data_IF_069740408907
#
_entry.id   IF_069740408907
#
_cell.length_a   1.000
_cell.length_b   1.000
_cell.length_c   1.000
_cell.angle_alpha   90.00
_cell.angle_beta   90.00
_cell.angle_gamma   90.00
#
_symmetry.space_group_name_H-M   'P 1'
#
loop_
_entity.id
_entity.type
_entity.pdbx_description
1 polymer ?
#
# COMPACT_ATOMS: atom_id res chain seq x y z
N UNK A 1 13.06 10.72 -31.92
CA UNK A 1 13.53 9.94 -30.68
C UNK A 1 12.13 9.41 -29.93
N UNK A 2 12.47 7.57 -29.45
CA UNK A 2 11.28 6.96 -29.37
C UNK A 2 10.87 8.03 -27.68
N UNK A 3 9.80 8.29 -28.04
CA UNK A 3 9.21 9.07 -26.79
C UNK A 3 7.54 8.20 -26.16
N UNK A 4 8.40 7.13 -25.36
CA UNK A 4 7.62 5.77 -24.81
C UNK A 4 8.15 5.71 -23.83
N UNK A 5 8.67 6.43 -22.88
CA UNK A 5 9.01 6.55 -21.05
C UNK A 5 8.04 7.10 -20.17
N UNK A 6 7.31 5.96 -19.93
CA UNK A 6 6.22 6.60 -18.38
C UNK A 6 7.32 7.04 -17.45
N UNK A 7 6.80 8.70 -17.38
CA UNK A 7 7.37 9.03 -16.13
C UNK A 7 8.05 8.65 -14.68
N UNK A 8 9.41 8.40 -14.69
CA UNK A 8 9.91 7.38 -12.96
C UNK A 8 8.91 8.16 -11.96
N UNK A 9 8.36 9.43 -12.03
CA UNK A 9 7.35 9.08 -11.03
C UNK A 9 5.46 9.77 -12.08
N UNK A 10 4.58 9.12 -11.31
CA UNK A 10 3.29 9.46 -11.38
C UNK A 10 3.03 11.30 -10.58
N UNK A 11 2.12 11.99 -11.10
CA UNK A 11 1.63 12.78 -10.47
C UNK A 11 -0.23 12.78 -9.78
N UNK A 12 -0.23 12.94 -8.33
CA UNK A 12 -1.38 12.52 -7.25
C UNK A 12 -1.97 14.01 -7.60
N UNK A 13 -2.73 14.12 -8.36
CA UNK A 13 -3.67 15.20 -8.58
C UNK A 13 -4.81 15.18 -7.19
N UNK A 14 -4.63 16.18 -6.14
CA UNK A 14 -5.33 16.44 -5.30
C UNK A 14 -6.76 16.42 -5.58
N UNK A 15 -7.70 15.73 -4.28
CA UNK A 15 -9.68 15.88 -4.82
C UNK A 15 -9.65 17.26 -5.39
N UNK A 16 -10.43 17.21 -6.43
CA UNK A 16 -11.39 18.42 -6.76
C UNK A 16 -10.34 19.46 -7.90
N UNK A 17 -8.78 19.12 -7.63
CA UNK A 17 -8.13 19.61 -9.03
C UNK A 17 -8.58 19.12 -10.43
N UNK A 18 -8.07 19.88 -11.13
CA UNK A 18 -7.87 19.19 -12.56
C UNK A 18 -6.89 18.83 -12.77
N UNK A 19 -7.10 17.46 -13.96
CA UNK A 19 -5.55 17.10 -14.11
C UNK A 19 -4.55 17.84 -14.88
N UNK A 20 -3.18 18.00 -14.37
CA UNK A 20 -2.45 18.57 -15.87
C UNK A 20 -1.99 17.48 -16.80
N UNK A 21 -1.69 18.15 -17.83
CA UNK A 21 -1.51 17.28 -19.49
C UNK A 21 -0.08 16.81 -18.66
N UNK A 22 0.18 15.81 -19.43
CA UNK A 22 1.30 14.43 -19.29
C UNK A 22 2.15 15.30 -19.46
N UNK A 23 2.94 16.47 -20.68
CA UNK A 23 3.86 17.44 -20.71
C UNK A 23 4.15 18.03 -19.54
N UNK A 24 3.52 18.43 -19.05
CA UNK A 24 3.44 19.04 -17.48
C UNK A 24 4.29 18.42 -16.71
N UNK A 25 3.96 16.91 -16.45
CA UNK A 25 4.06 16.07 -15.74
C UNK A 25 5.34 15.93 -15.67
N UNK A 26 5.89 15.58 -16.93
CA UNK A 26 7.39 15.28 -17.43
C UNK A 26 8.26 16.44 -16.79
N UNK A 27 7.72 17.82 -17.05
CA UNK A 27 8.53 18.61 -17.13
C UNK A 27 9.03 18.77 -15.20
N UNK A 28 7.70 18.61 -14.59
CA UNK A 28 7.80 18.94 -12.88
C UNK A 28 7.72 17.86 -12.13
N UNK A 29 8.40 16.26 -12.91
CA UNK A 29 9.13 15.14 -11.78
C UNK A 29 9.11 15.55 -10.55
N UNK A 30 8.59 15.03 -9.53
CA UNK A 30 9.29 14.92 -8.03
C UNK A 30 9.22 16.02 -7.43
N UNK A 31 8.67 17.40 -8.19
CA UNK A 31 8.89 18.65 -7.88
C UNK A 31 7.93 19.02 -7.02
N UNK A 32 7.79 19.29 -5.62
CA UNK A 32 7.07 19.27 -4.50
C UNK A 32 6.46 20.83 -4.34
N UNK A 33 4.92 21.59 -4.68
CA UNK A 33 4.56 22.88 -4.53
C UNK A 33 4.82 22.93 -2.95
N UNK A 34 4.81 24.36 -3.23
CA UNK A 34 4.91 25.02 -2.11
C UNK A 34 3.60 24.57 -1.13
N UNK A 35 3.64 24.53 0.20
CA UNK A 35 2.71 24.78 0.94
C UNK A 35 1.53 25.57 0.84
N UNK A 36 0.56 25.17 0.67
CA UNK A 36 -0.98 26.18 0.15
C UNK A 36 -0.81 26.20 -0.99
N UNK A 37 -0.11 25.75 -1.69
CA UNK A 37 -0.48 26.21 -3.45
C UNK A 37 -1.41 25.12 -3.96
N UNK A 38 -1.89 26.28 -4.80
CA UNK A 38 -3.20 25.38 -5.79
C UNK A 38 -2.53 26.07 -7.14
N UNK A 39 -3.60 25.58 -8.40
CA UNK A 39 -3.05 25.88 -9.59
C UNK A 39 -4.05 26.89 -9.96
N UNK A 40 -5.05 27.41 -9.87
CA UNK A 40 -5.80 28.54 -9.82
C UNK A 40 -6.50 28.85 -8.71
N UNK A 41 -6.88 30.44 -8.57
CA UNK A 41 -8.04 31.03 -7.69
C UNK A 41 -9.35 30.18 -7.88
N UNK A 42 -9.34 29.34 -6.42
CA UNK A 42 -10.89 29.40 -6.51
C UNK A 42 -10.56 27.35 -6.30
N UNK A 43 -10.03 27.04 -6.42
CA UNK A 43 -9.14 25.84 -6.38
C UNK A 43 -8.68 25.30 -4.86
N UNK A 44 -9.63 25.04 -3.77
CA UNK A 44 -8.65 24.65 -2.67
C UNK A 44 -7.60 24.27 -2.32
N UNK A 45 -6.79 24.58 -1.85
CA UNK A 45 -5.07 23.76 -1.52
C UNK A 45 -5.53 22.20 -1.59
N UNK A 46 -4.22 21.57 -1.78
CA UNK A 46 -4.17 20.16 -1.25
C UNK A 46 -4.43 19.93 0.28
N UNK A 47 -4.87 18.89 0.44
CA UNK A 47 -5.09 18.30 2.15
C UNK A 47 -3.33 18.57 2.62
N UNK A 48 -3.31 18.82 3.94
CA UNK A 48 -2.56 18.43 4.36
C UNK A 48 -1.92 17.36 4.33
N UNK A 49 -0.53 16.93 4.34
CA UNK A 49 0.17 15.71 3.43
C UNK A 49 0.09 15.14 2.41
N UNK A 50 -0.37 15.47 1.75
CA UNK A 50 -1.38 14.63 0.37
C UNK A 50 0.50 15.30 -0.21
N UNK A 51 0.91 13.88 -0.63
CA UNK A 51 1.78 13.74 -1.56
C UNK A 51 1.50 13.61 -3.07
N UNK A 52 2.15 14.59 -3.70
CA UNK A 52 2.18 14.96 -5.27
C UNK A 52 2.42 14.08 -6.28
N UNK A 53 3.82 13.29 -5.53
CA UNK A 53 4.31 12.33 -6.72
C UNK A 53 4.40 11.27 -5.91
N UNK A 54 4.20 10.19 -6.52
CA UNK A 54 4.59 8.73 -6.37
C UNK A 54 5.43 7.98 -7.28
N UNK A 55 6.37 6.80 -7.24
CA UNK A 55 7.19 6.53 -7.77
C UNK A 55 6.72 5.56 -8.23
N UNK A 56 6.81 5.28 -9.77
CA UNK A 56 6.40 4.37 -10.77
C UNK A 56 7.25 3.11 -10.56
N UNK A 57 7.24 2.24 -10.02
CA UNK A 57 8.27 0.91 -9.91
C UNK A 57 8.97 0.48 -10.74
N UNK A 58 8.71 0.40 -11.55
CA UNK A 58 9.05 -0.40 -12.94
C UNK A 58 10.13 1.23 -13.61
N UNK A 59 9.67 1.89 -13.88
CA UNK A 59 10.45 3.26 -14.71
C UNK A 59 11.47 3.91 -13.89
N UNK A 60 11.00 3.69 -12.35
CA UNK A 60 11.53 4.20 -11.28
C UNK A 60 13.29 3.61 -11.36
N UNK A 61 12.90 2.29 -11.21
CA UNK A 61 14.17 1.11 -11.18
C UNK A 61 15.04 1.33 -12.56
N UNK A 62 14.88 1.58 -13.59
CA UNK A 62 15.80 2.02 -14.42
C UNK A 62 16.14 3.12 -14.38
N UNK A 63 15.94 4.33 -13.34
CA UNK A 63 16.70 5.23 -13.03
C UNK A 63 17.99 4.75 -11.97
N UNK A 64 17.71 3.87 -10.93
CA UNK A 64 18.13 3.37 -10.27
C UNK A 64 19.65 2.40 -11.12
N UNK A 65 21.17 3.13 -10.09
CA UNK A 65 22.18 2.59 -10.57
C UNK A 65 22.37 1.29 -10.78
N UNK A 66 23.03 0.47 -11.66
CA UNK A 66 23.48 -0.83 -11.29
C UNK A 66 23.92 -1.59 -10.00
N UNK A 67 24.61 -0.32 -9.47
CA UNK A 67 24.84 -0.73 -7.88
C UNK A 67 23.78 -1.18 -7.12
N UNK A 68 22.82 -0.84 -7.26
CA UNK A 68 21.52 -1.40 -6.24
C UNK A 68 21.37 -2.85 -6.93
N UNK A 69 21.85 -3.41 -7.92
CA UNK A 69 21.26 -5.14 -8.04
C UNK A 69 22.25 -5.42 -6.88
N UNK A 70 23.58 -4.93 -6.70
CA UNK A 70 24.73 -6.10 -6.25
C UNK A 70 23.78 -5.80 -4.30
N UNK A 71 23.21 -4.81 -3.96
CA UNK A 71 22.66 -4.45 -2.46
C UNK A 71 21.65 -5.58 -2.44
N UNK A 72 21.01 -5.70 -3.64
CA UNK A 72 19.50 -6.97 -3.71
C UNK A 72 20.28 -8.42 -3.42
N UNK A 73 21.42 -8.42 -4.56
CA UNK A 73 22.03 -9.66 -4.29
C UNK A 73 22.50 -10.23 -2.69
N UNK A 74 23.26 -9.17 -2.00
CA UNK A 74 23.49 -9.08 -0.79
C UNK A 74 22.72 -9.38 0.23
N UNK A 75 21.21 -8.46 0.35
CA UNK A 75 19.76 -8.70 0.92
C UNK A 75 19.48 -10.10 1.14
N UNK A 76 19.71 -10.96 -0.44
CA UNK A 76 19.20 -12.51 -0.32
C UNK A 76 20.24 -13.21 0.37
N UNK A 77 21.72 -13.01 0.19
CA UNK A 77 22.63 -13.80 0.47
C UNK A 77 22.53 -13.61 2.35
N UNK A 78 22.32 -12.64 2.67
CA UNK A 78 22.06 -11.92 3.98
C UNK A 78 20.46 -12.82 4.52
N UNK A 79 19.77 -12.40 4.01
CA UNK A 79 18.42 -13.21 4.47
C UNK A 79 18.42 -15.37 4.28
N UNK A 80 19.00 -15.49 3.55
CA UNK A 80 19.36 -16.99 3.44
C UNK A 80 20.60 -17.73 4.75
N UNK A 81 21.65 -16.34 4.58
CA UNK A 81 22.61 -17.24 5.50
C UNK A 81 21.85 -17.13 7.44
N UNK A 82 20.74 -15.81 7.67
CA UNK A 82 19.82 -15.73 8.32
C UNK A 82 19.24 -16.89 8.59
N UNK A 83 18.54 -17.38 7.87
CA UNK A 83 17.18 -18.55 7.72
C UNK A 83 18.25 -19.68 8.06
N UNK A 84 18.96 -19.91 7.47
CA UNK A 84 19.93 -21.26 7.26
C UNK A 84 20.83 -21.58 9.14
N UNK A 85 21.02 -20.02 9.70
CA UNK A 85 21.90 -19.85 11.36
C UNK A 85 20.21 -20.10 12.46
N UNK A 86 19.28 -19.79 11.90
CA UNK A 86 18.26 -20.23 13.00
C UNK A 86 17.79 -21.47 12.69
N UNK A 87 17.96 -22.07 11.37
CA UNK A 87 17.40 -23.67 11.30
C UNK A 87 18.24 -24.67 12.53
N UNK A 88 19.55 -23.95 12.65
CA UNK A 88 20.85 -24.35 12.95
C UNK A 88 20.35 -24.25 14.22
N UNK A 89 20.28 -23.03 14.65
CA UNK A 89 19.93 -22.85 15.96
C UNK A 89 18.93 -23.65 16.57
N UNK A 90 17.45 -24.16 16.25
CA UNK A 90 16.47 -24.54 16.44
C UNK A 90 16.82 -26.00 16.72
N UNK A 91 17.49 -26.45 15.80
CA UNK A 91 18.37 -28.01 15.40
C UNK A 91 19.10 -28.07 16.63
N UNK A 92 20.46 -27.56 16.91
CA UNK A 92 21.05 -27.67 17.78
C UNK A 92 19.92 -27.47 19.01
N UNK A 93 19.44 -26.96 19.43
CA UNK A 93 18.99 -26.67 20.82
C UNK A 93 18.02 -27.85 20.96
N UNK A 94 17.14 -28.16 20.45
CA UNK A 94 16.36 -29.30 19.90
C UNK A 94 17.13 -30.77 20.28
N UNK A 95 18.48 -30.51 20.20
CA UNK A 95 19.35 -31.62 20.22
C UNK A 95 20.02 -31.96 21.52
N UNK A 96 19.35 -30.73 22.66
CA UNK A 96 20.16 -30.15 23.54
C UNK A 96 21.87 -30.22 24.20
N UNK A 97 22.13 -29.24 22.33
CA UNK A 97 23.59 -28.47 22.12
C UNK A 97 23.54 -27.19 22.47
N UNK A 98 24.77 -26.50 22.49
CA UNK A 98 25.30 -25.43 22.83
C UNK A 98 24.91 -24.56 21.37
N UNK A 99 23.32 -24.13 21.48
CA UNK A 99 23.06 -23.27 20.42
C UNK A 99 24.17 -21.91 19.86
N UNK A 100 25.06 -21.21 20.76
CA UNK A 100 25.31 -20.24 20.97
C UNK A 100 26.37 -20.31 19.49
N UNK A 101 26.86 -21.63 18.72
CA UNK A 101 27.48 -21.31 17.58
C UNK A 101 26.35 -20.95 16.22
N UNK A 102 25.33 -20.32 16.59
CA UNK A 102 23.78 -20.57 15.27
C UNK A 102 23.72 -18.99 15.76
N UNK A 103 23.85 -18.52 16.60
CA UNK A 103 23.89 -16.91 16.95
C UNK A 103 24.85 -15.96 15.72
N UNK A 104 26.09 -16.21 15.99
CA UNK A 104 27.06 -15.22 15.04
C UNK A 104 26.81 -15.34 13.95
N UNK A 105 26.41 -16.06 12.77
CA UNK A 105 25.97 -15.84 11.80
C UNK A 105 24.72 -15.67 11.62
N UNK A 106 23.70 -16.19 12.18
CA UNK A 106 22.15 -15.20 12.25
C UNK A 106 22.14 -13.70 12.65
N UNK A 107 23.28 -12.98 13.37
CA UNK A 107 23.37 -11.60 13.60
C UNK A 107 24.04 -11.29 12.79
N UNK A 108 25.25 -11.79 11.70
CA UNK A 108 25.90 -11.30 10.57
C UNK A 108 24.39 -11.53 9.35
N UNK A 109 24.34 -12.19 9.33
CA UNK A 109 22.59 -12.08 8.08
C UNK A 109 22.28 -11.25 8.46
N UNK A 110 21.11 -10.87 9.59
CA UNK A 110 20.66 -9.95 9.87
C UNK A 110 20.70 -8.44 9.36
N UNK A 111 22.39 -8.24 10.16
CA UNK A 111 23.20 -6.92 10.07
C UNK A 111 23.18 -6.71 8.31
N UNK A 112 23.52 -7.44 7.65
CA UNK A 112 23.75 -7.63 6.01
C UNK A 112 22.60 -7.03 5.73
N UNK A 113 21.20 -7.71 6.21
CA UNK A 113 20.00 -7.41 5.54
C UNK A 113 19.32 -6.01 6.14
N UNK A 114 19.66 -5.66 7.23
CA UNK A 114 19.81 -4.20 7.51
C UNK A 114 20.01 -3.05 6.78
N UNK A 115 21.56 -3.15 6.71
CA UNK A 115 22.58 -2.36 6.19
C UNK A 115 22.51 -2.12 4.77
N UNK A 116 21.79 -3.37 3.98
CA UNK A 116 21.64 -3.24 2.69
C UNK A 116 20.36 -2.94 2.21
N UNK A 117 19.56 -2.57 3.03
CA UNK A 117 18.02 -1.97 3.26
C UNK A 117 18.21 -0.73 3.67
N UNK A 118 18.83 -0.21 4.43
CA UNK A 118 19.33 1.25 4.97
C UNK A 118 19.81 1.84 3.29
N UNK A 119 21.01 1.51 2.77
CA UNK A 119 21.86 1.65 1.39
C UNK A 119 20.80 1.61 0.59
N UNK A 120 19.80 0.48 0.46
CA UNK A 120 18.78 1.15 -0.59
C UNK A 120 17.90 1.71 -0.69
N UNK A 121 17.54 2.27 0.45
CA UNK A 121 16.63 3.65 0.99
C UNK A 121 17.66 4.71 0.44
N UNK A 122 18.96 4.98 0.97
CA UNK A 122 19.77 6.00 0.53
C UNK A 122 19.71 6.05 -0.84
N UNK A 123 20.00 4.75 -1.57
CA UNK A 123 20.60 5.35 -3.00
C UNK A 123 19.04 5.97 -3.70
N UNK A 124 18.01 4.89 -3.19
CA UNK A 124 16.50 5.72 -3.58
C UNK A 124 16.35 6.94 -3.57
N UNK A 125 16.39 7.32 -2.54
CA UNK A 125 16.29 9.01 -2.55
C UNK A 125 17.45 9.97 -3.24
N UNK A 126 18.78 9.36 -3.62
CA UNK A 126 19.76 10.00 -4.04
C UNK A 126 19.17 10.12 -5.67
N UNK A 127 18.73 8.90 -6.14
CA UNK A 127 17.81 8.85 -7.39
C UNK A 127 16.79 9.65 -7.59
N UNK A 128 16.10 10.05 -6.64
CA UNK A 128 15.22 10.40 -6.86
C UNK A 128 14.96 12.04 -6.66
N UNK A 129 16.30 12.55 -6.11
CA UNK A 129 16.90 13.94 -5.89
C UNK A 129 17.42 14.30 -7.72
N UNK A 130 17.89 13.24 -7.78
CA UNK A 130 18.75 13.32 -9.23
C UNK A 130 17.68 13.88 -10.33
N UNK A 131 16.44 12.79 -10.10
CA UNK A 131 15.66 13.00 -11.39
C UNK A 131 15.07 14.47 -11.13
N UNK A 132 14.78 14.88 -9.68
CA UNK A 132 14.19 16.20 -9.38
C UNK A 132 15.21 17.22 -9.97
N UNK A 133 16.37 17.16 -9.78
CA UNK A 133 17.29 18.21 -10.21
C UNK A 133 17.40 18.56 -11.69
N UNK A 134 17.73 16.87 -12.37
CA UNK A 134 17.34 16.88 -13.85
C UNK A 134 15.67 17.56 -14.29
N UNK A 135 14.90 17.72 -13.77
CA UNK A 135 13.60 17.88 -14.66
C UNK A 135 13.82 19.38 -14.17
N UNK A 136 14.52 19.73 -12.76
CA UNK A 136 14.14 21.39 -12.47
C UNK A 136 15.09 22.04 -13.87
N UNK A 137 16.60 21.41 -14.19
CA UNK A 137 17.09 22.38 -15.39
C UNK A 137 15.76 22.16 -16.54
N UNK A 138 15.70 20.88 -17.27
CA UNK A 138 14.67 21.07 -18.22
C UNK A 138 13.54 21.81 -17.79
N UNK A 139 12.74 22.24 -16.63
CA UNK A 139 11.81 22.65 -17.01
C UNK A 139 12.39 24.70 -17.03
N UNK A 140 13.97 24.98 -16.51
CA UNK A 140 13.98 26.33 -16.72
C UNK A 140 14.63 26.61 -18.16
N UNK A 141 14.44 25.35 -18.89
CA UNK A 141 14.89 25.56 -20.60
C UNK A 141 14.31 25.44 -21.35
N UNK A 142 13.59 24.24 -21.09
CA UNK A 142 12.54 23.72 -21.95
C UNK A 142 10.91 24.75 -22.13
N UNK A 143 10.50 24.79 -20.56
CA UNK A 143 9.06 25.55 -20.53
C UNK A 143 9.18 26.51 -21.33
N UNK A 144 9.95 27.86 -21.34
CA UNK A 144 9.72 29.03 -21.95
C UNK A 144 9.89 28.91 -23.68
N UNK A 145 10.88 28.06 -24.20
CA UNK A 145 10.86 27.38 -25.51
C UNK A 145 9.47 27.36 -26.04
N UNK A 146 8.95 26.04 -25.23
CA UNK A 146 7.56 25.95 -25.64
C UNK A 146 6.56 26.38 -25.66
N UNK A 147 6.62 27.38 -24.63
CA UNK A 147 5.73 27.89 -24.57
C UNK A 147 5.93 29.11 -25.54
N UNK A 148 6.87 29.97 -25.66
CA UNK A 148 6.99 30.63 -26.79
C UNK A 148 6.58 29.62 -28.38
N UNK A 149 6.82 28.85 -28.49
CA UNK A 149 6.30 27.96 -29.81
C UNK A 149 4.84 28.31 -29.74
N UNK A 150 3.95 27.47 -28.62
CA UNK A 150 2.67 27.38 -28.21
C UNK A 150 2.07 28.64 -28.72
N UNK A 151 2.44 30.04 -28.22
CA UNK A 151 1.92 31.31 -27.81
C UNK A 151 2.78 32.63 -28.50
N UNK A 152 3.25 32.42 -29.77
CA UNK A 152 4.12 33.31 -30.12
C UNK A 152 4.08 34.60 -30.10
N UNK A 153 3.09 35.42 -29.77
CA UNK A 153 2.26 36.38 -30.19
C UNK A 153 2.31 37.35 -28.61
N UNK A 154 2.50 36.44 -27.65
CA UNK A 154 2.76 36.48 -26.10
C UNK A 154 4.32 37.10 -26.07
N UNK A 155 4.87 38.05 -25.11
CA UNK A 155 5.99 38.03 -24.38
C UNK A 155 6.23 36.83 -23.30
N UNK A 156 7.08 36.76 -23.27
CA UNK A 156 7.95 35.36 -22.49
C UNK A 156 7.10 34.86 -20.94
N UNK A 157 6.92 36.34 -20.14
CA UNK A 157 6.12 35.89 -18.92
C UNK A 157 4.63 35.25 -19.09
N UNK A 158 3.91 35.93 -20.34
CA UNK A 158 2.16 35.66 -20.72
C UNK A 158 2.29 34.57 -21.29
N UNK A 159 3.84 34.24 -22.16
CA UNK A 159 3.60 33.12 -22.90
C UNK A 159 3.72 31.63 -21.85
N UNK A 160 4.77 31.95 -21.01
CA UNK A 160 4.58 30.58 -20.00
C UNK A 160 3.74 30.31 -18.70
N UNK A 161 2.51 31.85 -18.73
CA UNK A 161 1.27 31.70 -17.78
C UNK A 161 0.86 30.92 -18.52
N UNK A 162 -0.07 31.23 -19.66
CA UNK A 162 -0.48 30.36 -20.97
C UNK A 162 -0.30 29.04 -21.54
N UNK A 163 1.01 28.81 -21.19
CA UNK A 163 1.29 27.24 -21.46
C UNK A 163 0.86 26.25 -19.92
N UNK A 164 1.38 26.78 -19.05
CA UNK A 164 0.91 26.14 -17.47
C UNK A 164 -0.65 26.60 -17.65
N UNK A 165 -0.80 27.51 -18.05
CA UNK A 165 -2.66 27.36 -17.95
C UNK A 165 -3.31 26.26 -19.00
N UNK A 166 -2.79 25.99 -19.74
CA UNK A 166 -3.19 25.27 -20.81
C UNK A 166 -2.73 23.44 -20.41
N UNK A 167 -2.03 23.61 -19.96
CA UNK A 167 -1.76 22.42 -19.05
C UNK A 167 -2.50 21.63 -18.07
N UNK A 168 -2.74 23.03 -17.23
CA UNK A 168 -4.05 22.44 -16.23
C UNK A 168 -5.64 22.75 -17.10
N UNK A 169 -5.77 22.90 -18.62
CA UNK A 169 -7.09 23.12 -18.97
C UNK A 169 -7.84 24.55 -17.97
N UNK A 170 -6.89 25.07 -17.64
CA UNK A 170 -7.77 25.83 -17.06
C UNK A 170 -7.23 27.71 -17.51
N UNK A 171 -8.15 28.48 -17.44
CA UNK A 171 -8.11 29.43 -18.28
C UNK A 171 -6.92 30.74 -17.41
N UNK A 172 -6.67 30.63 -16.34
CA UNK A 172 -5.40 31.35 -15.69
C UNK A 172 -5.06 30.43 -14.22
N UNK A 173 -3.48 29.88 -14.54
CA UNK A 173 -2.95 29.64 -13.42
C UNK A 173 -2.33 30.47 -12.61
N UNK A 174 -1.87 29.96 -11.32
CA UNK A 174 -0.72 30.44 -10.22
C UNK A 174 0.32 29.78 -10.87
N UNK A 175 1.58 30.72 -11.12
CA UNK A 175 2.81 29.65 -11.41
C UNK A 175 3.13 28.57 -10.47
N UNK A 176 3.72 27.83 -10.79
CA UNK A 176 4.46 26.34 -10.29
C UNK A 176 5.49 27.13 -9.29
N UNK A 177 5.10 26.79 -8.02
CA UNK A 177 6.11 27.56 -7.16
C UNK A 177 6.61 26.43 -6.26
N UNK A 178 7.79 26.19 -6.54
CA UNK A 178 8.16 25.04 -5.48
C UNK A 178 9.10 25.70 -4.28
N UNK A 179 8.72 25.08 -3.48
CA UNK A 179 8.81 25.03 -1.96
C UNK A 179 10.22 25.44 -1.99
N UNK A 180 10.81 26.68 -1.72
CA UNK A 180 12.10 27.06 -1.22
C UNK A 180 13.12 26.33 -0.38
N UNK A 181 12.82 26.26 0.70
CA UNK A 181 13.07 25.39 2.04
C UNK A 181 12.03 24.18 1.92
N UNK A 182 11.74 23.14 0.92
CA UNK A 182 11.09 21.73 1.23
C UNK A 182 12.40 21.58 1.15
N UNK A 183 13.02 20.66 2.56
CA UNK A 183 13.78 20.20 3.51
C UNK A 183 13.13 18.79 3.20
N UNK A 184 13.68 17.79 2.45
CA UNK A 184 13.00 16.74 1.73
C UNK A 184 12.62 16.04 2.54
N UNK A 185 11.15 16.43 2.71
CA UNK A 185 10.40 15.55 3.50
C UNK A 185 10.35 14.03 3.73
N UNK A 186 11.09 13.78 4.59
CA UNK A 186 11.50 12.54 5.18
C UNK A 186 10.72 11.51 4.26
N UNK A 187 11.67 10.48 3.45
CA UNK A 187 10.92 9.70 2.49
C UNK A 187 10.42 8.72 3.24
N UNK A 188 8.79 8.60 2.49
CA UNK A 188 8.24 7.48 2.93
C UNK A 188 8.69 5.93 3.28
N UNK A 189 10.01 5.44 2.33
CA UNK A 189 10.84 5.06 2.55
C UNK A 189 11.46 4.61 4.11
N UNK A 190 11.46 5.63 4.52
CA UNK A 190 12.88 5.93 5.46
C UNK A 190 11.68 5.48 6.91
N UNK A 191 11.01 5.63 7.07
CA UNK A 191 9.56 4.94 8.35
C UNK A 191 9.68 3.52 8.03
N UNK A 192 9.24 2.74 6.61
CA UNK A 192 9.53 1.33 6.65
C UNK A 192 10.96 1.27 6.97
N UNK A 193 12.25 1.55 6.85
CA UNK A 193 13.20 1.43 7.11
C UNK A 193 13.95 1.03 8.93
N UNK A 194 12.87 2.37 9.52
CA UNK A 194 13.41 2.41 10.60
C UNK A 194 12.87 1.72 11.80
N UNK A 195 11.59 1.19 11.05
CA UNK A 195 10.70 -0.04 11.96
C UNK A 195 11.48 -1.59 12.01
N UNK A 196 11.69 -1.33 10.47
CA UNK A 196 12.88 -2.42 10.49
C UNK A 196 13.66 -2.67 10.82
N UNK A 197 14.77 -1.70 11.58
CA UNK A 197 15.70 -1.55 12.23
C UNK A 197 15.60 -1.68 13.51
N UNK A 198 14.70 -1.03 14.21
CA UNK A 198 14.18 -1.12 15.42
C UNK A 198 13.59 -2.49 15.81
N UNK A 199 12.87 -3.37 14.85
CA UNK A 199 12.33 -4.66 15.29
C UNK A 199 13.77 -5.42 15.12
N UNK A 200 14.36 -5.17 14.50
CA UNK A 200 15.70 -5.90 14.61
C UNK A 200 16.91 -5.98 15.73
N UNK A 201 17.08 -4.45 15.72
CA UNK A 201 17.92 -4.37 17.15
C UNK A 201 17.12 -4.71 18.41
N UNK A 202 15.58 -4.79 18.11
CA UNK A 202 15.13 -5.46 19.70
C UNK A 202 15.11 -7.26 19.46
N UNK A 203 15.02 -7.54 18.43
CA UNK A 203 14.88 -9.19 18.17
C UNK A 203 16.48 -9.19 18.63
N UNK A 204 17.59 -8.76 18.08
CA UNK A 204 18.95 -8.84 18.37
C UNK A 204 19.49 -8.12 20.29
N UNK A 205 18.56 -7.53 20.82
CA UNK A 205 18.96 -7.24 22.13
C UNK A 205 18.04 -8.57 22.73
N UNK A 206 16.72 -9.23 22.32
CA UNK A 206 16.28 -10.12 22.71
C UNK A 206 17.03 -11.71 22.53
N UNK A 207 17.54 -11.56 21.95
CA UNK A 207 18.50 -13.29 21.30
C UNK A 207 19.84 -12.79 21.86
N UNK A 208 20.12 -11.74 22.68
CA UNK A 208 21.16 -11.38 23.57
C UNK A 208 20.90 -11.83 24.94
N UNK A 209 19.88 -11.14 24.80
CA UNK A 209 19.05 -11.77 26.67
C UNK A 209 18.85 -13.05 26.87
N UNK A 210 17.99 -13.61 26.29
CA UNK A 210 17.89 -14.86 26.21
C UNK A 210 18.97 -15.82 26.38
N UNK A 211 19.82 -15.65 25.26
CA UNK A 211 21.56 -16.53 25.41
C UNK A 211 22.09 -16.22 25.99
N UNK A 212 22.07 -14.48 27.06
CA UNK A 212 22.64 -14.59 28.39
C UNK A 212 22.47 -15.53 29.28
N UNK A 213 20.74 -15.08 29.59
CA UNK A 213 20.01 -16.15 30.64
C UNK A 213 20.22 -17.83 30.48
N UNK A 214 19.97 -18.15 29.65
CA UNK A 214 20.28 -19.35 28.88
C UNK A 214 21.62 -19.95 29.04
N UNK A 215 22.91 -19.38 29.18
CA UNK A 215 24.01 -19.57 29.65
C UNK A 215 24.48 -19.88 30.99
N UNK A 216 23.42 -18.75 31.79
CA UNK A 216 23.58 -18.99 33.42
C UNK A 216 22.97 -20.12 33.74
N UNK A 217 21.90 -20.19 33.79
CA UNK A 217 21.30 -21.51 34.33
C UNK A 217 21.57 -22.97 34.58
N UNK A 218 22.87 -23.44 33.72
CA UNK A 218 23.74 -24.91 33.91
C UNK A 218 24.62 -24.38 34.99
N UNK A 219 25.52 -22.88 35.07
CA UNK A 219 26.26 -22.44 35.98
C UNK A 219 25.66 -22.28 37.39
N UNK A 220 24.62 -22.02 37.48
CA UNK A 220 23.80 -21.68 38.36
C UNK A 220 23.44 -22.99 39.22
N UNK A 221 22.92 -24.32 38.18
CA UNK A 221 22.94 -25.15 38.80
C UNK A 221 23.93 -26.23 39.06
N UNK A 222 25.09 -25.68 38.53
CA UNK A 222 26.22 -26.30 38.70
C UNK A 222 27.14 -26.10 40.42
N UNK A 223 26.93 -24.69 40.79
CA UNK A 223 27.26 -23.88 42.03
C UNK A 223 26.09 -24.40 43.22
N UNK A 224 24.84 -24.85 42.56
CA UNK A 224 24.34 -25.61 43.90
C UNK A 224 24.16 -26.82 44.05
N UNK A 225 24.68 -27.42 43.22
CA UNK A 225 25.30 -28.90 43.57
C UNK A 225 26.28 -29.26 44.37
N UNK A 226 27.14 -28.18 44.06
CA UNK A 226 28.48 -28.05 44.79
C UNK A 226 28.17 -27.80 46.58
N UNK A 227 27.15 -27.29 47.07
CA UNK A 227 27.14 -27.61 48.44
C UNK A 227 28.14 -26.03 48.99
N UNK A 228 27.87 -24.91 48.47
CA UNK A 228 28.65 -23.88 49.32
C UNK A 228 27.48 -22.91 49.56
N UNK A 229 26.88 -23.62 51.02
CA UNK A 229 25.82 -22.52 51.81
C UNK A 229 26.71 -21.51 52.23
N UNK A 230 26.52 -20.38 51.82
CA UNK A 230 27.07 -19.13 52.51
C UNK A 230 25.44 -18.61 52.80
N UNK A 231 25.49 -19.32 53.96
CA UNK A 231 24.59 -18.32 54.77
C UNK A 231 25.12 -17.42 56.33
N UNK A 232 25.29 -16.34 56.45
CA UNK A 232 25.56 -15.33 57.33
C UNK A 232 26.01 -14.04 57.09
N UNK A 233 24.65 -13.20 57.31
CA UNK A 233 23.80 -13.20 58.33
C UNK A 233 23.77 -11.64 58.73
N UNK A 234 22.97 -10.84 58.87
CA UNK A 234 22.73 -9.43 59.24
C UNK A 234 21.38 -8.84 59.40
N UNK A 235 20.52 -8.87 60.34
CA UNK A 235 19.26 -8.08 60.59
C UNK A 235 19.98 -6.50 61.48
N UNK A 236 18.90 -6.40 61.14
CA UNK A 236 18.76 -4.69 62.09
C UNK A 236 19.60 -3.74 62.17
N UNK A 237 19.17 -2.63 60.98
CA UNK A 237 18.36 -1.27 61.96
C UNK A 237 17.94 0.30 61.21
N UNK A 238 16.71 0.40 61.03
CA UNK A 238 16.99 2.07 60.99
C UNK A 238 17.17 3.00 61.41
N UNK A 239 16.92 4.52 60.48
CA UNK A 239 16.16 5.04 60.43
C UNK A 239 16.52 6.25 59.20
N UNK A 240 15.23 6.96 58.75
CA UNK A 240 15.12 8.01 58.59
C UNK A 240 16.12 8.86 57.18
N UNK A 241 15.67 9.16 56.20
CA UNK A 241 16.63 9.83 55.43
C UNK A 241 15.91 10.31 53.82
N UNK A 242 14.61 10.97 54.09
CA UNK A 242 14.08 11.65 52.89
C UNK A 242 15.17 12.82 52.38
N UNK A 243 14.98 12.44 50.94
CA UNK A 243 15.50 13.24 49.70
C UNK A 243 14.23 13.46 48.54
N UNK A 244 14.12 14.37 48.07
CA UNK A 244 12.54 14.96 47.58
C UNK A 244 12.95 14.50 45.83
N UNK A 245 11.69 14.24 45.49
CA UNK A 245 11.20 15.12 44.40
C UNK A 245 12.37 15.81 43.34
N UNK A 246 12.50 14.72 42.31
CA UNK A 246 12.63 15.15 40.68
C UNK A 246 11.53 14.63 39.88
N UNK A 247 10.60 15.11 40.31
CA UNK A 247 9.29 14.85 39.14
C UNK A 247 9.65 15.81 37.93
N UNK A 248 9.96 15.15 36.83
CA UNK A 248 10.25 15.22 35.37
C UNK A 248 8.64 14.78 35.10
N UNK A 249 8.35 15.37 33.89
CA UNK A 249 6.60 15.32 33.37
C UNK A 249 7.36 14.30 32.48
N UNK A 250 7.71 13.07 32.74
CA UNK A 250 7.23 11.98 31.57
C UNK A 250 6.21 11.57 30.95
N UNK A 251 5.63 12.41 29.80
CA UNK A 251 3.82 11.98 29.04
C UNK A 251 4.31 10.66 28.61
N UNK A 252 4.08 9.81 29.08
CA UNK A 252 4.12 8.25 28.94
C UNK A 252 2.36 8.25 29.20
N UNK A 253 1.98 8.99 28.08
CA UNK A 253 0.43 8.31 27.44
C UNK A 253 0.78 6.84 26.96
N UNK A 254 0.44 5.97 26.96
CA UNK A 254 0.66 4.79 26.08
C UNK A 254 -0.32 4.95 25.04
N UNK A 255 0.71 5.50 23.84
CA UNK A 255 0.29 5.26 22.42
C UNK A 255 -0.52 3.83 22.50
N UNK A 256 -1.95 3.98 22.35
CA UNK A 256 -2.78 3.45 22.29
C UNK A 256 -2.91 2.93 20.53
N UNK A 257 -1.94 2.15 20.42
CA UNK A 257 -2.05 1.78 18.92
C UNK A 257 -3.60 1.63 18.15
N UNK A 258 -4.10 2.14 17.63
CA UNK A 258 -5.56 1.83 17.34
C UNK A 258 -5.21 0.25 16.52
N UNK A 259 -5.99 -0.22 17.15
CA UNK A 259 -6.26 -1.71 16.80
C UNK A 259 -6.09 -2.10 14.78
N UNK A 260 -4.90 -2.87 14.72
CA UNK A 260 -5.11 -2.94 13.57
C UNK A 260 -6.19 -3.44 12.60
N UNK A 261 -6.45 -2.96 11.51
CA UNK A 261 -7.96 -3.55 10.81
C UNK A 261 -7.87 -4.93 10.35
N UNK A 262 -7.58 -6.13 10.42
CA UNK A 262 -7.24 -7.18 10.90
C UNK A 262 -7.93 -8.01 12.16
N UNK A 263 -7.97 -6.97 12.88
CA UNK A 263 -8.91 -7.84 13.95
C UNK A 263 -10.06 -7.81 13.98
N UNK A 264 -10.79 -7.44 13.01
CA UNK A 264 -12.21 -7.46 12.80
C UNK A 264 -12.94 -8.63 12.80
N UNK A 265 -14.23 -8.76 13.67
CA UNK A 265 -14.35 -10.51 14.06
C UNK A 265 -15.29 -10.42 12.74
N UNK A 266 -15.28 -11.88 12.58
CA UNK A 266 -16.14 -12.17 11.23
C UNK A 266 -17.32 -11.98 11.18
N UNK A 267 -17.75 -11.70 10.41
CA UNK A 267 -19.68 -11.55 10.37
C UNK A 267 -20.24 -12.92 9.89
N UNK A 268 -21.32 -13.26 10.08
CA UNK A 268 -22.08 -14.53 9.91
C UNK A 268 -23.73 -14.32 10.00
N UNK A 269 -23.82 -15.33 8.98
CA UNK A 269 -25.56 -14.97 8.96
C UNK A 269 -26.13 -15.69 10.24
N UNK A 270 -27.36 -15.20 10.50
CA UNK A 270 -28.05 -15.86 11.34
C UNK A 270 -28.64 -17.36 11.20
N UNK A 271 -28.29 -18.04 10.46
CA UNK A 271 -28.29 -19.34 10.16
C UNK A 271 -27.14 -20.10 9.95
N UNK A 272 -25.79 -19.16 10.29
CA UNK A 272 -24.77 -19.63 10.19
C UNK A 272 -24.25 -20.11 8.63
N UNK A 273 -24.73 -19.98 7.18
CA UNK A 273 -24.94 -20.15 5.99
C UNK A 273 -23.98 -19.63 5.26
N UNK A 274 -23.51 -17.75 5.64
CA UNK A 274 -23.30 -17.38 5.35
C UNK A 274 -21.87 -16.66 6.11
N UNK A 275 -20.47 -16.64 5.78
CA UNK A 275 -19.40 -15.96 6.77
C UNK A 275 -18.90 -15.02 5.57
N UNK A 276 -18.48 -13.45 6.37
CA UNK A 276 -17.71 -12.83 5.87
C UNK A 276 -16.80 -12.17 6.70
N UNK A 277 -15.33 -12.44 6.17
CA UNK A 277 -14.29 -12.09 7.00
C UNK A 277 -13.63 -11.16 6.29
N UNK A 278 -12.87 -9.79 6.81
CA UNK A 278 -11.86 -9.37 6.04
C UNK A 278 -10.51 -10.12 6.10
N UNK A 279 -10.33 -9.34 4.71
CA UNK A 279 -8.77 -9.82 4.53
C UNK A 279 -7.66 -9.12 4.31
N UNK A 280 -7.69 -7.53 4.36
CA UNK A 280 -6.54 -6.09 4.58
C UNK A 280 -5.71 -6.78 4.13
N UNK A 281 -5.19 -5.42 3.61
CA UNK A 281 -3.58 -5.10 3.55
C UNK A 281 -2.81 -6.33 2.61
N UNK A 282 -3.43 -7.30 1.43
CA UNK A 282 -2.40 -7.84 0.75
C UNK A 282 -2.24 -6.95 -0.71
N UNK A 283 -0.81 -6.58 -0.64
CA UNK A 283 -0.85 -5.40 -2.09
C UNK A 283 -1.68 -5.50 -3.41
N UNK A 284 -1.73 -6.72 -3.42
CA UNK A 284 -2.75 -7.38 -4.65
C UNK A 284 -4.47 -6.96 -4.24
N UNK A 285 -5.21 -6.84 -3.26
CA UNK A 285 -6.67 -6.23 -3.32
C UNK A 285 -6.33 -4.87 -3.22
N UNK A 286 -5.20 -4.24 -3.03
CA UNK A 286 -5.08 -2.67 -3.04
C UNK A 286 -4.96 -2.90 -4.67
N UNK A 287 -4.56 -3.68 -5.27
CA UNK A 287 -4.34 -3.27 -6.60
C UNK A 287 -5.76 -3.73 -7.37
N UNK A 288 -6.55 -4.22 -6.94
CA UNK A 288 -8.02 -4.53 -7.07
C UNK A 288 -8.88 -2.92 -7.46
N UNK A 289 -8.74 -2.56 -5.42
CA UNK A 289 -9.55 -0.95 -5.57
C UNK A 289 -9.02 0.20 -6.61
N UNK A 290 -7.56 0.13 -7.05
CA UNK A 290 -6.47 0.97 -7.16
C UNK A 290 -6.63 1.15 -8.35
N UNK A 291 -7.49 -0.22 -9.27
CA UNK A 291 -7.61 -0.14 -10.64
C UNK A 291 -8.83 0.43 -10.92
N UNK A 292 -9.72 1.10 -10.15
CA UNK A 292 -10.87 2.17 -10.14
C UNK A 292 -9.89 3.46 -9.54
N UNK A 293 -9.72 4.92 -10.01
CA UNK A 293 -9.07 6.26 -10.48
C UNK A 293 -9.30 6.18 -9.03
N UNK A 294 -8.89 6.11 -7.80
CA UNK A 294 -9.45 6.39 -6.21
C UNK A 294 -8.21 6.56 -5.45
N UNK A 295 -8.93 7.70 -4.45
CA UNK A 295 -7.74 8.66 -3.49
C UNK A 295 -7.24 7.37 -2.10
N UNK A 296 -8.45 7.00 -1.63
CA UNK A 296 -8.71 7.24 -0.13
C UNK A 296 -9.06 5.41 -0.34
N UNK A 297 -8.69 5.18 0.48
CA UNK A 297 -9.11 3.58 1.51
C UNK A 297 -9.77 2.35 0.21
N UNK A 298 -9.19 1.22 0.74
CA UNK A 298 -9.62 -0.26 0.22
C UNK A 298 -10.03 -1.01 1.51
N UNK A 299 -11.26 -2.00 1.04
CA UNK A 299 -11.20 -2.79 1.91
C UNK A 299 -12.34 -3.77 1.54
N UNK A 300 -11.52 -4.82 1.68
CA UNK A 300 -11.93 -6.14 0.80
C UNK A 300 -12.37 -7.37 2.27
N UNK A 301 -13.52 -8.14 2.23
CA UNK A 301 -13.72 -9.15 2.49
C UNK A 301 -13.80 -10.46 1.79
N UNK A 302 -13.74 -11.64 2.37
CA UNK A 302 -14.00 -12.89 1.29
C UNK A 302 -15.56 -13.31 2.21
N UNK A 303 -15.89 -13.20 1.25
CA UNK A 303 -17.68 -14.11 1.44
C UNK A 303 -17.43 -15.60 1.37
N UNK A 304 -17.73 -16.20 2.26
CA UNK A 304 -17.90 -17.72 2.24
C UNK A 304 -19.29 -18.23 1.99
N UNK A 305 -20.35 -18.66 1.37
CA UNK A 305 -21.70 -19.30 1.26
C UNK A 305 -21.70 -20.71 0.95
N UNK A 306 -22.88 -20.98 1.55
CA UNK A 306 -23.34 -22.20 1.34
C UNK A 306 -24.61 -22.25 -0.13
N UNK A 307 -25.38 -20.97 -0.44
CA UNK A 307 -26.47 -20.30 -1.56
C UNK A 307 -25.62 -20.43 -2.79
N UNK A 308 -25.88 -21.01 -3.55
CA UNK A 308 -26.36 -20.93 -4.94
C UNK A 308 -27.23 -19.79 -5.39
N UNK A 309 -26.56 -18.85 -5.97
CA UNK A 309 -27.32 -17.55 -6.74
C UNK A 309 -27.17 -16.50 -5.69
N UNK A 310 -28.39 -15.53 -6.59
CA UNK A 310 -28.02 -14.03 -6.01
C UNK A 310 -28.20 -13.61 -4.93
N UNK A 311 -26.94 -12.61 -4.62
CA UNK A 311 -27.55 -12.08 -2.71
C UNK A 311 -27.35 -10.91 -3.00
N UNK A 312 -27.67 -10.25 -1.58
CA UNK A 312 -27.87 -8.84 -1.59
C UNK A 312 -26.56 -8.80 -0.58
N UNK A 313 -25.36 -7.85 -0.74
CA UNK A 313 -24.11 -7.79 0.57
C UNK A 313 -24.42 -6.42 0.95
N UNK A 314 -24.61 -6.28 2.33
CA UNK A 314 -24.76 -4.85 3.15
C UNK A 314 -23.52 -4.39 3.75
N UNK A 315 -22.70 -3.50 3.45
CA UNK A 315 -21.67 -2.67 3.67
C UNK A 315 -21.79 -1.37 4.56
N UNK A 316 -21.66 -1.41 5.54
CA UNK A 316 -21.29 -0.23 6.74
C UNK A 316 -20.18 0.11 6.60
N UNK A 317 -20.17 1.60 6.68
CA UNK A 317 -18.74 2.38 7.04
C UNK A 317 -19.43 3.23 7.93
N UNK A 318 -18.22 3.69 9.14
CA UNK A 318 -18.25 4.53 10.33
C UNK A 318 -16.88 5.28 10.53
N UNK A 319 -16.78 6.06 11.41
CA UNK A 319 -15.46 7.01 11.77
C UNK A 319 -15.16 6.43 12.64
N UNK A 320 -15.70 5.48 13.55
CA UNK A 320 -15.20 4.56 14.52
C UNK A 320 -15.21 3.43 14.67
N UNK A 321 -14.18 2.28 15.03
CA UNK A 321 -14.79 0.97 15.63
C UNK A 321 -16.35 1.01 16.46
N UNK A 322 -17.08 0.53 15.76
CA UNK A 322 -18.08 0.21 16.55
C UNK A 322 -19.55 1.73 16.94
N UNK A 323 -19.09 2.59 15.88
CA UNK A 323 -19.63 3.58 15.89
C UNK A 323 -21.22 3.35 14.66
N UNK A 324 -21.72 4.00 14.53
CA UNK A 324 -23.09 4.35 13.73
C UNK A 324 -22.83 4.24 12.71
N UNK A 325 -23.11 3.62 11.50
CA UNK A 325 -22.97 3.73 10.14
C UNK A 325 -23.21 4.76 9.75
N UNK A 326 -21.85 5.91 8.75
CA UNK A 326 -21.81 6.89 8.23
C UNK A 326 -22.50 6.86 7.09
N UNK A 327 -22.00 5.88 6.32
CA UNK A 327 -22.65 5.69 4.90
C UNK A 327 -22.90 3.79 5.16
N UNK A 328 -23.70 3.65 4.16
CA UNK A 328 -24.09 1.99 3.84
C UNK A 328 -24.59 2.23 2.62
N UNK A 329 -23.61 0.84 1.84
CA UNK A 329 -23.61 0.45 0.68
C UNK A 329 -24.45 -0.88 0.29
N UNK A 330 -25.02 -1.13 -0.67
CA UNK A 330 -25.77 -2.46 -1.24
C UNK A 330 -25.57 -2.73 -2.96
N UNK A 331 -24.92 -4.15 -2.25
CA UNK A 331 -23.97 -4.36 -3.84
C UNK A 331 -25.53 -6.03 -3.97
N UNK A 332 -25.28 -6.08 -5.16
CA UNK A 332 -25.97 -7.34 -5.70
C UNK A 332 -25.08 -8.39 -6.31
N UNK A 333 -24.56 -9.48 -5.92
CA UNK A 333 -23.86 -9.91 -6.05
C UNK A 333 -24.14 -12.05 -6.45
N UNK A 334 -23.60 -12.75 -7.43
CA UNK A 334 -23.60 -14.11 -7.19
C UNK A 334 -22.80 -14.50 -6.61
N UNK A 335 -23.58 -15.52 -5.60
CA UNK A 335 -22.35 -16.25 -4.83
C UNK A 335 -22.87 -17.98 -5.50
N UNK A 336 -22.02 -18.46 -5.37
CA UNK A 336 -21.36 -20.10 -5.63
C UNK A 336 -21.23 -21.10 -4.51
N UNK A 337 -21.87 -21.89 -4.68
CA UNK A 337 -21.61 -22.58 -2.79
C UNK A 337 -20.03 -23.44 -3.29
N UNK A 338 -19.37 -22.88 -1.98
CA UNK A 338 -17.70 -23.96 -1.83
C UNK A 338 -16.65 -22.57 -2.43
N UNK A 339 -17.50 -21.76 -3.24
CA UNK A 339 -16.33 -21.26 -4.15
C UNK A 339 -16.35 -19.61 -3.10
N UNK A 340 -15.40 -19.00 -2.71
CA UNK A 340 -15.17 -17.70 -1.92
C UNK A 340 -15.35 -16.27 -3.15
N UNK A 341 -16.26 -15.66 -2.02
CA UNK A 341 -16.33 -14.38 -2.86
C UNK A 341 -15.57 -13.40 -2.19
N UNK A 342 -14.93 -12.69 -3.45
CA UNK A 342 -13.79 -11.53 -2.52
C UNK A 342 -14.68 -9.86 -2.68
N UNK A 343 -15.63 -9.36 -2.34
CA UNK A 343 -15.90 -8.18 -2.11
C UNK A 343 -14.96 -6.87 -1.86
N UNK A 344 -14.46 -5.86 -3.18
CA UNK A 344 -13.64 -5.05 -2.25
C UNK A 344 -14.75 -3.72 -2.68
N UNK A 345 -14.73 -3.05 -1.95
CA UNK A 345 -15.50 -1.85 -1.38
C UNK A 345 -14.43 -0.34 -1.57
N UNK A 346 -14.69 1.14 -1.53
CA UNK A 346 -14.09 2.02 -1.56
C UNK A 346 -14.50 2.84 -0.57
N UNK A 347 -13.55 3.54 0.17
CA UNK A 347 -14.34 4.31 1.45
C UNK A 347 -12.90 5.51 2.02
N UNK A 348 -13.02 6.74 2.52
CA UNK A 348 -12.77 7.45 2.91
C UNK A 348 -12.61 6.87 4.74
N UNK A 349 -13.83 6.49 4.74
CA UNK A 349 -13.95 6.08 6.58
C UNK A 349 -12.71 5.22 7.14
N UNK A 350 -12.78 5.79 8.23
CA UNK A 350 -11.92 4.86 9.49
C UNK A 350 -12.25 3.30 9.48
N UNK A 351 -13.22 2.71 9.22
CA UNK A 351 -13.93 1.27 9.17
C UNK A 351 -14.52 1.26 8.23
N UNK A 352 -14.98 -0.01 7.62
CA UNK A 352 -15.94 -0.69 7.10
C UNK A 352 -15.98 -2.11 7.55
N UNK A 353 -17.76 -2.67 7.37
CA UNK A 353 -18.14 -3.78 7.42
C UNK A 353 -18.80 -4.59 7.06
N UNK A 354 -19.11 -5.68 6.46
CA UNK A 354 -20.48 -6.50 6.21
C UNK A 354 -21.52 -6.45 7.22
N UNK A 355 -22.55 -6.13 7.05
CA UNK A 355 -23.40 -5.80 8.23
C UNK A 355 -24.50 -6.78 7.27
N UNK A 356 -25.00 -7.19 6.30
CA UNK A 356 -26.03 -8.24 6.05
C UNK A 356 -25.56 -8.84 5.22
N UNK A 357 -25.64 -10.10 4.43
CA UNK A 357 -25.37 -10.72 3.58
C UNK A 357 -26.75 -11.88 3.19
N UNK A 358 -27.91 -11.57 1.99
CA UNK A 358 -29.56 -12.09 2.12
C UNK A 358 -29.16 -12.52 0.81
N UNK A 359 -29.52 -13.96 0.78
CA UNK A 359 -29.43 -14.74 -1.11
C UNK A 359 -31.35 -14.77 -0.85
N UNK A 360 -31.16 -14.85 -2.39
CA UNK A 360 -32.47 -14.98 -2.80
C UNK A 360 -33.10 -15.24 -4.40
N UNK A 361 -33.92 -15.64 -4.68
CA UNK A 361 -34.25 -16.77 -5.97
C UNK A 361 -34.72 -15.67 -6.93
N UNK A 362 -35.15 -14.32 -6.86
CA UNK A 362 -35.11 -13.65 -7.94
C UNK A 362 -34.02 -13.46 -9.55
N UNK A 363 -34.19 -14.05 -10.26
CA UNK A 363 -33.42 -13.49 -11.63
C UNK A 363 -32.84 -11.73 -11.53
N UNK A 364 -31.27 -11.77 -11.56
CA UNK A 364 -31.17 -10.30 -11.71
C UNK A 364 -30.68 -9.92 -13.13
N UNK A 365 -31.27 -8.46 -13.29
CA UNK A 365 -30.95 -8.23 -14.56
C UNK A 365 -29.58 -7.77 -14.55
N UNK A 366 -28.96 -8.66 -15.50
CA UNK A 366 -27.95 -8.20 -15.89
C UNK A 366 -27.59 -7.15 -16.69
N UNK A 367 -26.66 -6.12 -16.71
CA UNK A 367 -26.70 -5.06 -17.21
C UNK A 367 -25.67 -5.63 -18.75
N UNK A 368 -26.69 -4.93 -20.13
CA UNK A 368 -26.08 -5.55 -21.13
C UNK A 368 -24.36 -4.73 -21.19
N UNK A 369 -23.73 -5.13 -21.70
CA UNK A 369 -22.71 -4.82 -22.00
C UNK A 369 -21.79 -4.96 -23.61
N UNK A 370 -20.88 -4.03 -24.14
CA UNK A 370 -20.22 -4.96 -24.39
C UNK A 370 -18.32 -4.45 -23.77
N UNK A 371 -18.11 -5.68 -24.19
CA UNK A 371 -16.27 -6.14 -23.67
C UNK A 371 -15.10 -5.57 -24.52
N UNK A 372 -14.12 -5.16 -24.19
CA UNK A 372 -13.38 -5.64 -25.09
C UNK A 372 -12.02 -5.91 -23.81
N UNK A 373 -10.87 -6.92 -24.05
CA UNK A 373 -9.80 -7.07 -23.28
C UNK A 373 -9.22 -6.05 -22.95
N UNK A 374 -8.69 -5.47 -22.28
CA UNK A 374 -6.93 -4.52 -22.33
C UNK A 374 -6.16 -5.55 -22.40
N UNK A 375 -5.55 -5.14 -24.02
CA UNK A 375 -3.97 -6.25 -24.22
C UNK A 375 -2.70 -5.57 -23.47
N UNK A 376 -2.56 -6.72 -22.83
CA UNK A 376 -1.73 -6.87 -21.74
C UNK A 376 -0.31 -6.61 -22.04
N UNK A 377 -0.08 -7.06 -23.56
CA UNK A 377 1.03 -7.60 -23.81
C UNK A 377 1.45 -5.81 -25.47
N UNK A 378 0.45 -5.39 -25.19
CA UNK A 378 0.75 -4.03 -26.30
C UNK A 378 1.62 -3.00 -25.12
N UNK A 379 2.73 -2.69 -25.22
CA UNK A 379 3.74 -1.76 -24.85
C UNK A 379 2.91 -0.52 -25.38
N UNK A 380 1.28 -0.19 -25.24
CA UNK A 380 0.35 0.83 -25.77
C UNK A 380 -0.92 0.54 -24.36
N UNK A 381 -0.53 0.43 -23.55
CA UNK A 381 -1.61 0.12 -22.49
C UNK A 381 -0.95 1.88 -21.66
N UNK A 382 -0.91 2.76 -22.71
CA UNK A 382 -0.66 4.05 -22.09
C UNK A 382 -0.60 4.98 -20.77
N UNK A 383 0.35 4.25 -20.09
CA UNK A 383 0.81 4.14 -18.48
C UNK A 383 -0.58 4.10 -17.63
N UNK A 384 -1.66 3.17 -17.95
CA UNK A 384 -2.76 3.80 -17.45
C UNK A 384 -3.32 2.09 -16.54
N UNK A 385 -2.34 1.32 -16.38
CA UNK A 385 -2.15 0.41 -15.59
C UNK A 385 -2.67 0.55 -14.21
N UNK A 386 -3.52 0.27 -13.57
CA UNK A 386 -3.58 0.60 -11.70
C UNK A 386 -2.45 0.70 -10.77
N UNK A 387 -2.35 1.21 -9.77
CA UNK A 387 -1.25 0.84 -8.75
C UNK A 387 -1.38 -0.65 -8.49
N UNK A 388 -0.09 -1.28 -8.65
CA UNK A 388 -0.56 -2.69 -7.91
C UNK A 388 -0.26 -4.12 -9.16
N UNK A 389 -1.62 -3.50 -10.04
CA UNK A 389 -1.05 -4.33 -11.31
C UNK A 389 0.10 -4.74 -12.35
N UNK A 390 0.81 -3.67 -11.96
CA UNK A 390 2.39 -3.83 -12.26
C UNK A 390 3.05 -4.29 -11.64
N UNK A 391 2.86 -5.10 -10.38
CA UNK A 391 3.81 -5.88 -9.54
C UNK A 391 3.05 -6.89 -9.36
N UNK A 392 1.47 -7.29 -9.24
CA UNK A 392 0.62 -8.50 -9.05
C UNK A 392 0.09 -8.81 -10.01
N UNK A 393 0.02 -8.58 -10.89
CA UNK A 393 -0.57 -8.94 -12.43
C UNK A 393 -2.06 -8.35 -12.08
N UNK A 394 -2.72 -7.82 -13.08
CA UNK A 394 -4.05 -7.83 -13.26
C UNK A 394 -4.94 -8.32 -14.90
N UNK A 395 -6.08 -8.91 -14.42
CA UNK A 395 -6.52 -8.54 -16.12
C UNK A 395 -7.47 -7.95 -16.53
N UNK A 396 -7.40 -6.73 -17.10
CA UNK A 396 -8.76 -5.71 -17.65
C UNK A 396 -9.47 -6.06 -18.80
N UNK A 397 -10.44 -4.92 -18.92
CA UNK A 397 -11.37 -4.74 -19.84
C UNK A 397 -12.10 -3.41 -19.60
N UNK A 398 -11.90 -2.85 -21.09
CA UNK A 398 -12.47 -1.90 -21.22
C UNK A 398 -14.92 -1.97 -21.45
N UNK A 399 -15.16 -1.61 -20.45
CA UNK A 399 -16.82 -1.88 -21.15
C UNK A 399 -17.65 -1.16 -21.17
N UNK A 400 -18.90 -1.05 -21.69
CA UNK A 400 -19.19 -0.28 -21.62
C UNK A 400 -20.74 0.01 -21.85
N UNK A 401 -21.55 -0.18 -21.29
CA UNK A 401 -22.57 -0.59 -20.67
C UNK A 401 -23.90 0.21 -21.36
N UNK A 402 -25.33 -0.57 -21.51
CA UNK A 402 -26.15 -0.15 -22.53
C UNK A 402 -27.08 1.35 -21.55
N UNK A 403 -26.86 0.78 -20.57
CA UNK A 403 -27.66 1.66 -19.27
C UNK A 403 -26.44 2.42 -17.77
N UNK A 404 -27.30 3.24 -17.70
CA UNK A 404 -26.43 3.82 -15.83
C UNK A 404 -26.74 3.36 -15.29
N UNK A 405 -25.98 3.22 -14.50
CA UNK A 405 -25.89 2.38 -13.15
C UNK A 405 -24.83 2.94 -12.15
N UNK A 406 -25.49 3.63 -10.88
CA UNK A 406 -24.39 4.57 -10.31
C UNK A 406 -23.73 3.95 -9.28
N UNK A 407 -24.18 2.83 -8.58
CA UNK A 407 -23.75 1.25 -7.87
C UNK A 407 -23.43 -0.41 -8.24
N UNK A 408 -23.01 0.08 -9.98
CA UNK A 408 -23.06 -1.45 -9.98
C UNK A 408 -21.99 -2.49 -9.88
N UNK A 409 -22.22 -3.70 -10.05
CA UNK A 409 -21.34 -4.68 -9.49
C UNK A 409 -20.13 -5.28 -10.67
N UNK A 410 -19.44 -5.45 -10.90
CA UNK A 410 -18.40 -6.27 -11.92
C UNK A 410 -18.35 -7.52 -11.45
N UNK A 411 -18.42 -8.48 -10.89
CA UNK A 411 -18.38 -10.10 -10.88
C UNK A 411 -17.26 -11.12 -12.17
N UNK A 412 -15.72 -11.00 -11.53
CA UNK A 412 -15.34 -11.67 -12.07
C UNK A 412 -14.96 -13.11 -11.59
N UNK A 413 -15.02 -14.44 -12.48
CA UNK A 413 -14.02 -15.38 -11.89
C UNK A 413 -12.98 -15.42 -12.36
N UNK A 414 -12.43 -15.72 -11.09
CA UNK A 414 -10.92 -15.83 -11.41
C UNK A 414 -9.67 -17.61 -10.97
N UNK A 415 -9.64 -18.09 -11.83
CA UNK A 415 -9.39 -19.24 -12.22
C UNK A 415 -7.87 -19.37 -11.16
N UNK A 416 -7.25 -18.44 -10.98
CA UNK A 416 -5.80 -18.39 -10.18
C UNK A 416 -5.81 -18.34 -8.62
N UNK A 417 -4.84 -19.13 -8.13
CA UNK A 417 -4.50 -19.11 -6.49
C UNK A 417 -3.59 -17.55 -6.57
N UNK A 418 -4.73 -16.48 -5.07
CA UNK A 418 -3.98 -15.04 -4.82
C UNK A 418 -3.67 -15.06 -3.78
N UNK A 419 -3.43 -14.90 -3.37
CA UNK A 419 -2.59 -14.52 -1.68
C UNK A 419 -2.69 -15.50 -1.04
N UNK A 420 -3.64 -15.74 0.30
CA UNK A 420 -4.50 -17.04 1.03
C UNK A 420 -5.11 -17.91 0.56
N UNK A 421 -6.07 -17.24 -0.61
CA UNK A 421 -7.51 -17.07 -1.19
C UNK A 421 -7.07 -18.61 -1.89
N UNK A 422 -7.48 -19.68 -1.82
CA UNK A 422 -7.77 -20.58 -2.54
C UNK A 422 -8.08 -20.57 -4.42
N UNK A 423 -7.56 -20.99 -5.51
CA UNK A 423 -8.74 -20.78 -6.77
C UNK A 423 -9.13 -21.94 -6.80
N UNK A 424 -10.45 -21.73 -7.42
CA UNK A 424 -10.86 -20.68 -8.31
C UNK A 424 -11.57 -19.63 -7.03
N UNK A 425 -11.78 -18.95 -7.49
CA UNK A 425 -12.66 -17.67 -6.76
C UNK A 425 -13.26 -16.60 -7.15
N UNK A 426 -14.75 -16.16 -6.98
CA UNK A 426 -15.34 -14.96 -7.26
C UNK A 426 -14.45 -13.60 -6.79
N UNK A 427 -14.41 -12.56 -7.73
CA UNK A 427 -13.49 -11.28 -7.10
C UNK A 427 -15.21 -10.30 -8.02
N UNK A 428 -15.32 -9.43 -7.07
CA UNK A 428 -16.74 -8.54 -7.19
C UNK A 428 -15.80 -7.11 -6.59
N UNK A 429 -16.20 -6.45 -7.79
CA UNK A 429 -15.44 -4.86 -8.35
C UNK A 429 -16.43 -3.82 -8.01
N UNK A 430 -16.65 -3.01 -7.51
CA UNK A 430 -18.22 -1.78 -7.58
C UNK A 430 -17.57 -0.64 -8.44
N UNK A 431 -17.78 -0.47 -9.50
CA UNK A 431 -18.24 0.50 -10.22
C UNK A 431 -19.13 1.44 -10.56
N UNK A 432 -19.23 2.76 -10.49
CA UNK A 432 -19.99 3.25 -11.73
C UNK A 432 -20.25 3.97 -13.16
N UNK A 433 -21.19 2.71 -13.50
CA UNK A 433 -21.41 3.17 -14.71
C UNK A 433 -22.46 4.10 -15.50
N UNK A 434 -22.11 4.32 -16.56
CA UNK A 434 -23.04 5.22 -17.67
C UNK A 434 -22.93 5.08 -18.94
N UNK A 435 -24.39 4.95 -19.11
CA UNK A 435 -24.74 4.57 -20.92
C UNK A 435 -24.09 5.09 -21.70
N UNK A 436 -23.34 4.02 -22.87
CA UNK A 436 -22.54 4.58 -23.73
C UNK A 436 -21.39 5.10 -23.34
N UNK A 437 -21.14 5.10 -21.99
CA UNK A 437 -19.20 5.98 -21.79
C UNK A 437 -18.38 4.54 -21.29
N UNK A 438 -17.40 4.21 -21.89
CA UNK A 438 -16.32 2.93 -21.51
C UNK A 438 -15.74 3.62 -20.09
N UNK A 439 -15.99 2.65 -19.12
CA UNK A 439 -14.82 2.66 -18.22
C UNK A 439 -13.98 1.31 -18.13
N UNK A 440 -12.93 1.46 -17.62
CA UNK A 440 -11.49 0.26 -17.37
C UNK A 440 -12.41 -0.48 -16.39
N UNK A 441 -11.98 -1.88 -15.98
CA UNK A 441 -12.37 -2.74 -14.90
C UNK A 441 -11.42 -4.09 -14.49
N UNK A 442 -11.17 -3.97 -13.60
CA UNK A 442 -9.73 -4.57 -13.39
C UNK A 442 -10.22 -6.07 -12.01
N UNK A 443 -9.67 -7.17 -12.57
CA UNK A 443 -9.34 -8.34 -11.65
C UNK A 443 -8.10 -8.28 -11.35
N UNK A 444 -7.59 -7.78 -10.19
CA UNK A 444 -6.27 -8.16 -9.86
C UNK A 444 -5.93 -9.79 -9.04
N UNK A 445 -4.60 -9.92 -9.08
CA UNK A 445 -4.43 -11.30 -9.04
C UNK A 445 -4.26 -12.21 -10.33
N UNK A 446 -4.61 -11.73 -11.71
CA UNK A 446 -4.45 -12.51 -12.72
C UNK A 446 -3.65 -11.92 -13.45
N UNK A 447 -2.66 -12.90 -14.44
CA UNK A 447 -1.42 -12.60 -15.37
C UNK A 447 -2.28 -12.50 -16.16
N UNK A 448 -2.83 -12.76 -16.79
CA UNK A 448 -3.22 -12.95 -18.62
C UNK A 448 -4.94 -12.76 -18.24
N UNK A 449 -5.19 -11.95 -19.21
CA UNK A 449 -7.11 -11.65 -19.67
C UNK A 449 -7.14 -12.89 -20.56
N UNK A 450 -8.51 -13.21 -20.05
CA UNK A 450 -9.14 -14.09 -20.63
C UNK A 450 -8.65 -15.70 -20.31
N UNK A 451 -7.54 -15.65 -19.74
CA UNK A 451 -7.06 -17.31 -19.33
C UNK A 451 -7.32 -17.31 -17.98
N UNK A 452 -6.71 -16.18 -17.39
CA UNK A 452 -6.87 -16.66 -15.70
C UNK A 452 -8.14 -15.75 -14.89
N UNK A 453 -8.56 -14.97 -15.48
CA UNK A 453 -10.04 -14.02 -15.40
C UNK A 453 -10.92 -14.10 -16.31
N UNK A 454 -11.99 -13.99 -16.23
CA UNK A 454 -13.18 -13.42 -17.37
C UNK A 454 -14.42 -12.93 -16.32
N UNK A 455 -14.85 -11.57 -16.94
CA UNK A 455 -16.39 -11.10 -16.75
C UNK A 455 -17.23 -12.38 -16.57
N UNK A 456 -17.68 -12.73 -15.35
CA UNK A 456 -19.04 -13.47 -15.25
C UNK A 456 -20.21 -13.02 -15.19
N UNK A 457 -20.37 -11.91 -14.63
CA UNK A 457 -21.95 -10.90 -14.10
C UNK A 457 -21.46 -9.58 -14.39
N UNK A 458 -22.17 -8.54 -14.56
CA UNK A 458 -22.58 -6.61 -13.91
C UNK A 458 -23.50 -6.61 -13.66
N UNK A 459 -24.06 -6.16 -12.74
CA UNK A 459 -25.41 -6.51 -11.48
C UNK A 459 -25.61 -4.81 -11.44
N UNK A 460 -26.70 -4.47 -11.03
CA UNK A 460 -26.74 -2.93 -10.57
C UNK A 460 -27.67 -2.96 -9.25
N UNK A 461 -26.89 -2.50 -8.42
CA UNK A 461 -27.35 -2.39 -7.01
C UNK A 461 -28.69 -1.81 -6.53
#
# INVERSE_FOLDING_TARGET
MQHETTPPFRFRTPPGWPTPSAEWVELHQAAEPAPGWSPAPGIPPAPEGWHFWAPVPRSFRAFVPAAARRLRVAQWIGLVVALLALAAVIVVAALGGLAVVGLLPLVAGIAVLVVCSARAGELADRTAASIRDDAAVWRRTEVPARARAAFPELDEDAAVAAWEAAAWGLPAVRPFAVAADAAPRRSPLRHRTRTVVAVTAGAAALVLVVGATTAVDPVVRALQSDGQTLAYGLQDTAPDGSVPDDSSPDDDAPDQDAPDAGDQAPWTSDDGTVTASFIGDDETWDATCGAIDFADGCWSWQIDSECDGPARVTVGFSATEGGDDVRTDTRTVVLTSGRPLVLTEQGSEEWGGIRDVTCFTAPEHAVALTRSPLDSDAEDADGSWPDGCVDYGCAGWEVTPEASCDSATVQFSVDEEVATLPGPHDLVVATALRAGEPVDVWAGGAWLPDDDATISQVTCG
#
